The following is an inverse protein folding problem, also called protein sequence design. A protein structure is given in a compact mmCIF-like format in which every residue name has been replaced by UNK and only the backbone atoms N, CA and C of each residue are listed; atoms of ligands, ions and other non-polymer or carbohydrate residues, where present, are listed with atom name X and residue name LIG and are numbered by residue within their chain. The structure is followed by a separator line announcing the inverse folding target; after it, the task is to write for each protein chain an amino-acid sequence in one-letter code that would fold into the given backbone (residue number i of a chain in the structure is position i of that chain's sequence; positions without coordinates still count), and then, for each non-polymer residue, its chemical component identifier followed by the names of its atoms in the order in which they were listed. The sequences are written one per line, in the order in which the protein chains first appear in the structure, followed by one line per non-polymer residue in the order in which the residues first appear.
data_IF_110967293819
#
_entry.id   IF_110967293819
#
_cell.length_a   1.000
_cell.length_b   1.000
_cell.length_c   1.000
_cell.angle_alpha   90.00
_cell.angle_beta   90.00
_cell.angle_gamma   90.00
#
_symmetry.space_group_name_H-M   'P 1'
#
loop_
_entity.id
_entity.type
_entity.pdbx_description
1 polymer ?
#
# COMPACT_ATOMS: atom_id res chain seq x y z
N UNK A 1 -16.30 4.83 7.02
CA UNK A 1 -15.13 5.25 7.74
C UNK A 1 -14.18 3.90 7.83
N UNK A 2 -14.63 2.52 7.95
CA UNK A 2 -13.98 1.95 8.06
C UNK A 2 -13.22 1.61 6.78
N UNK A 3 -13.44 1.90 5.61
CA UNK A 3 -12.28 1.65 4.53
C UNK A 3 -11.54 3.02 4.36
N UNK A 4 -11.77 3.80 5.04
CA UNK A 4 -10.67 4.80 4.88
C UNK A 4 -9.79 4.83 5.53
N UNK A 5 -10.10 4.01 7.29
CA UNK A 5 -8.66 3.75 8.28
C UNK A 5 -7.95 2.38 7.50
N UNK A 6 -8.65 1.77 7.17
CA UNK A 6 -8.05 0.51 6.27
C UNK A 6 -7.48 0.96 5.24
N UNK A 7 -7.43 1.80 4.31
CA UNK A 7 -6.83 2.95 3.48
C UNK A 7 -5.12 3.40 3.73
N UNK A 8 -5.61 3.99 4.91
CA UNK A 8 -4.33 4.48 5.50
C UNK A 8 -3.39 3.43 6.39
N UNK A 9 -3.77 2.35 7.04
CA UNK A 9 -3.21 1.53 7.48
C UNK A 9 -2.76 1.08 6.85
N UNK A 10 -2.63 0.28 5.51
CA UNK A 10 -2.75 -0.57 4.38
C UNK A 10 -1.30 -0.07 3.67
N UNK A 11 -1.31 1.51 3.89
CA UNK A 11 0.12 2.17 3.12
C UNK A 11 1.76 1.19 3.31
N UNK A 12 1.56 0.97 4.66
CA UNK A 12 2.90 -0.07 4.66
C UNK A 12 2.77 -1.57 4.14
N UNK A 13 1.48 -1.38 3.55
CA UNK A 13 1.81 -3.15 3.08
C UNK A 13 1.78 -3.00 1.24
N UNK A 14 1.89 -1.80 0.76
CA UNK A 14 2.00 -1.33 -0.84
C UNK A 14 3.37 -1.69 -1.24
N UNK A 15 3.12 -2.61 -2.20
CA UNK A 15 3.97 -2.61 -2.82
C UNK A 15 4.37 -1.88 -4.44
N UNK A 16 5.49 -1.32 -4.09
CA UNK A 16 5.36 -0.21 -5.74
C UNK A 16 6.02 -0.93 -6.92
N UNK A 17 6.19 -2.18 -7.00
CA UNK A 17 6.40 -3.13 -7.90
C UNK A 17 5.30 -3.71 -8.87
N UNK A 18 4.91 -3.83 -7.73
CA UNK A 18 3.54 -5.17 -8.07
C UNK A 18 2.24 -4.70 -7.48
N UNK A 19 1.44 -4.64 -8.56
CA UNK A 19 -0.22 -4.87 -7.65
C UNK A 19 0.13 -6.23 -7.46
N UNK A 20 -0.69 -6.01 -5.60
CA UNK A 20 -0.87 -7.25 -4.67
C UNK A 20 -2.41 -7.04 -4.53
N UNK A 21 -3.21 -7.82 -4.59
CA UNK A 21 -4.61 -7.89 -3.75
C UNK A 21 -4.58 -8.75 -2.38
N UNK A 22 -4.86 -7.75 -1.40
CA UNK A 22 -5.22 -8.06 -0.85
C UNK A 22 -6.58 -8.57 0.18
N UNK A 23 -6.84 -9.58 1.14
CA UNK A 23 -8.71 -9.63 1.42
C UNK A 23 -8.22 -9.66 3.00
N UNK A 24 -8.74 -8.60 3.75
CA UNK A 24 -8.30 -8.45 5.56
C UNK A 24 -10.27 -8.48 5.96
N UNK A 25 -9.84 -9.84 6.82
CA UNK A 25 -11.07 -10.18 7.32
C UNK A 25 -11.30 -9.48 8.26
N UNK A 26 -12.41 -9.44 9.26
CA UNK A 26 -12.77 -8.26 9.66
C UNK A 26 -13.51 -8.72 11.18
N UNK A 27 -13.69 -8.44 12.62
CA UNK A 27 -14.88 -8.97 13.36
C UNK A 27 -14.79 -7.72 14.60
N UNK A 28 -15.95 -7.08 14.57
CA UNK A 28 -16.42 -5.85 15.04
C UNK A 28 -15.03 -4.48 15.09
N UNK A 29 -14.53 -4.47 13.84
CA UNK A 29 -14.08 -3.41 12.82
C UNK A 29 -12.74 -3.56 13.48
N UNK A 30 -12.46 -4.57 13.78
CA UNK A 30 -11.14 -5.02 14.09
C UNK A 30 -10.01 -6.04 12.97
N UNK A 31 -9.62 -5.99 12.20
CA UNK A 31 -8.67 -7.09 11.62
C UNK A 31 -8.54 -8.40 12.28
N UNK A 32 -8.72 -9.20 11.83
CA UNK A 32 -8.50 -10.52 12.69
C UNK A 32 -7.65 -11.78 11.79
N UNK A 33 -7.55 -11.43 10.21
CA UNK A 33 -6.81 -12.12 9.43
C UNK A 33 -6.99 -11.46 8.03
N UNK A 34 -5.68 -11.46 7.35
CA UNK A 34 -4.88 -10.92 5.89
C UNK A 34 -4.78 -12.00 4.93
N UNK A 35 -4.83 -12.08 4.24
CA UNK A 35 -4.41 -13.05 2.82
C UNK A 35 -3.66 -11.84 1.75
N UNK A 36 -2.70 -12.41 1.02
CA UNK A 36 -2.45 -11.72 0.19
C UNK A 36 -2.19 -12.57 -1.06
N UNK A 37 -2.06 -11.88 -2.40
CA UNK A 37 -2.34 -12.94 -3.81
C UNK A 37 -1.60 -11.34 -4.76
N UNK A 38 -0.27 -11.83 -5.54
CA UNK A 38 -0.08 -11.00 -6.44
C UNK A 38 1.06 -12.08 -7.14
N UNK A 39 0.30 -11.61 -8.43
CA UNK A 39 1.21 -12.46 -10.28
C UNK A 39 2.61 -11.61 -10.28
N UNK A 40 2.92 -11.14 -9.43
CA UNK A 40 4.34 -10.11 -10.36
C UNK A 40 4.37 -8.94 -11.29
N UNK A 41 3.29 -8.70 -11.41
CA UNK A 41 3.00 -7.90 -12.57
C UNK A 41 2.63 -6.29 -12.45
N UNK A 42 3.10 -5.59 -12.59
CA UNK A 42 3.16 -3.74 -12.36
C UNK A 42 1.75 -3.52 -12.76
N UNK A 43 0.81 -3.99 -13.23
CA UNK A 43 -0.55 -3.49 -13.45
C UNK A 43 -1.95 -4.43 -13.57
N UNK A 44 -1.80 -5.49 -13.21
CA UNK A 44 -2.77 -6.96 -12.88
C UNK A 44 -2.69 -7.44 -11.78
N UNK A 45 -3.04 -8.06 -11.00
CA UNK A 45 -3.69 -9.33 -10.26
C UNK A 45 -4.09 -10.20 -11.17
N UNK A 46 -3.83 -11.31 -11.40
CA UNK A 46 -4.45 -12.54 -12.33
C UNK A 46 -5.20 -13.26 -11.34
N UNK A 47 -6.57 -13.33 -11.02
CA UNK A 47 -6.81 -14.44 -10.01
C UNK A 47 -7.52 -15.90 -10.68
N UNK A 48 -7.07 -15.84 -11.73
CA UNK A 48 -7.28 -17.51 -12.50
C UNK A 48 -6.30 -18.02 -11.74
N UNK A 49 -5.26 -18.30 -10.67
CA UNK A 49 -4.33 -19.15 -10.26
C UNK A 49 -5.21 -19.51 -8.92
N UNK A 50 -6.25 -18.54 -8.71
CA UNK A 50 -6.87 -18.66 -7.55
C UNK A 50 -8.32 -20.06 -7.82
N UNK A 51 -8.34 -20.25 -8.75
CA UNK A 51 -9.41 -21.31 -8.84
C UNK A 51 -10.18 -20.28 -10.83
N UNK A 52 -11.05 -20.88 -11.28
CA UNK A 52 -12.27 -20.09 -12.32
C UNK A 52 -12.97 -18.88 -11.69
N UNK A 53 -12.69 -17.69 -12.41
CA UNK A 53 -13.07 -16.94 -12.13
C UNK A 53 -13.88 -16.22 -10.70
N UNK A 54 -14.29 -14.67 -10.44
CA UNK A 54 -14.92 -14.08 -9.48
C UNK A 54 -15.67 -15.05 -9.11
N UNK A 55 -16.35 -15.95 -8.99
CA UNK A 55 -17.41 -16.74 -7.81
C UNK A 55 -16.34 -17.66 -7.21
N UNK A 56 -14.70 -18.32 -7.71
CA UNK A 56 -14.46 -18.95 -6.54
C UNK A 56 -13.31 -18.39 -5.32
N UNK A 57 -13.29 -17.10 -6.48
CA UNK A 57 -12.61 -16.34 -5.03
C UNK A 57 -13.61 -16.04 -4.57
N UNK A 58 -14.83 -15.92 -4.50
CA UNK A 58 -15.99 -15.32 -3.42
C UNK A 58 -16.03 -16.71 -2.49
N UNK A 59 -16.28 -17.95 -2.97
CA UNK A 59 -16.62 -19.14 -2.17
C UNK A 59 -15.03 -19.21 -1.08
N UNK A 60 -14.03 -19.14 -1.74
CA UNK A 60 -12.89 -19.50 -1.09
C UNK A 60 -12.51 -18.22 -0.02
N UNK A 61 -13.10 -16.79 -0.44
CA UNK A 61 -13.07 -15.44 0.56
C UNK A 61 -13.73 -16.12 1.81
N UNK A 62 -14.82 -16.24 1.44
CA UNK A 62 -16.02 -16.39 2.28
C UNK A 62 -16.16 -18.47 3.18
N UNK A 63 -15.45 -19.03 2.88
CA UNK A 63 -15.02 -19.95 3.23
C UNK A 63 -13.84 -19.81 4.69
N UNK A 64 -12.79 -19.04 4.16
CA UNK A 64 -12.16 -17.96 4.85
C UNK A 64 -12.81 -17.16 5.70
N UNK A 65 -13.71 -16.61 5.54
CA UNK A 65 -14.28 -16.11 6.85
C UNK A 65 -14.88 -16.39 7.99
N UNK A 66 -15.39 -17.73 7.54
CA UNK A 66 -16.37 -18.26 8.26
C UNK A 66 -15.14 -19.15 9.50
N UNK A 67 -14.35 -19.74 8.80
CA UNK A 67 -13.05 -20.44 9.49
C UNK A 67 -12.03 -19.28 10.55
N UNK A 68 -11.96 -17.89 9.97
CA UNK A 68 -11.62 -17.23 11.28
C UNK A 68 -12.53 -16.32 12.06
N UNK A 69 -13.68 -16.76 11.79
CA UNK A 69 -15.35 -16.20 12.77
C UNK A 69 -15.31 -14.44 11.93
N UNK A 70 -14.70 -13.90 10.93
CA UNK A 70 -14.95 -12.79 10.64
C UNK A 70 -16.35 -12.68 10.27
N UNK A 71 -16.95 -10.74 11.20
CA UNK A 71 -18.12 -10.42 10.52
C UNK A 71 -18.19 -10.27 8.56
N UNK A 72 -17.04 -9.49 8.68
CA UNK A 72 -17.00 -9.48 7.05
C UNK A 72 -15.65 -9.24 6.24
N UNK A 73 -15.15 -8.44 5.30
CA UNK A 73 -14.56 -8.22 4.51
C UNK A 73 -14.19 -7.47 3.58
N UNK A 74 -12.88 -6.76 3.61
CA UNK A 74 -12.40 -5.60 2.79
C UNK A 74 -11.62 -6.25 2.02
N UNK A 75 -11.62 -5.65 0.56
CA UNK A 75 -10.60 -5.92 -1.13
C UNK A 75 -9.98 -4.90 -0.18
N UNK A 76 -8.33 -5.45 -0.70
CA UNK A 76 -7.61 -4.38 -0.90
C UNK A 76 -6.66 -4.55 -2.04
N UNK A 77 -6.19 -3.52 -2.88
CA UNK A 77 -4.91 -4.02 -4.10
C UNK A 77 -4.10 -2.43 -3.68
N UNK A 78 -2.98 -2.46 -4.57
CA UNK A 78 -2.11 -1.03 -4.61
C UNK A 78 -2.02 -1.03 -6.35
N UNK A 79 -2.47 -0.21 -6.52
CA UNK A 79 -1.59 0.58 -7.80
C UNK A 79 -0.21 1.10 -8.25
N UNK A 80 0.71 0.04 -8.91
CA UNK A 80 2.18 1.31 -8.54
C UNK A 80 2.23 2.09 -9.62
N UNK A 81 1.50 2.57 -10.73
CA UNK A 81 1.43 3.99 -11.13
C UNK A 81 1.56 4.71 -10.58
N UNK A 82 1.52 5.10 -9.18
CA UNK A 82 1.19 6.37 -8.76
C UNK A 82 -0.43 7.11 -8.44
N UNK A 83 -1.26 6.46 -9.11
CA UNK A 83 -2.21 6.60 -9.48
C UNK A 83 -3.50 5.85 -8.49
N UNK A 84 -4.44 6.30 -7.70
CA UNK A 84 -5.46 5.76 -6.95
C UNK A 84 -6.66 5.56 -7.42
N UNK A 85 -6.99 6.10 -8.71
CA UNK A 85 -8.33 5.84 -9.02
C UNK A 85 -8.52 4.25 -9.61
N UNK A 86 -9.72 3.97 -9.21
CA UNK A 86 -9.94 2.31 -9.46
C UNK A 86 -10.53 2.11 -11.10
N UNK A 87 -9.76 1.21 -11.72
CA UNK A 87 -10.19 0.79 -13.09
C UNK A 87 -11.43 0.53 -13.35
N UNK A 88 -12.31 0.49 -14.27
CA UNK A 88 -13.64 -0.30 -14.18
C UNK A 88 -13.83 -1.22 -14.48
N UNK A 89 -12.43 -2.05 -14.18
CA UNK A 89 -12.55 -3.53 -14.21
C UNK A 89 -13.04 -3.65 -12.05
N UNK A 90 -11.63 -2.81 -11.48
CA UNK A 90 -11.95 -2.74 -9.69
C UNK A 90 -13.02 -2.76 -9.58
N UNK A 91 -14.26 -1.29 -10.34
CA UNK A 91 -15.26 -1.25 -9.79
C UNK A 91 -16.28 -2.40 -10.40
N UNK A 92 -16.09 -3.06 -11.46
CA UNK A 92 -16.98 -4.45 -11.64
C UNK A 92 -16.25 -5.53 -10.91
N UNK A 93 -15.71 -5.62 -10.65
CA UNK A 93 -15.08 -6.82 -9.30
C UNK A 93 -15.91 -6.55 -8.27
N UNK A 94 -15.84 -5.54 -7.77
CA UNK A 94 -16.47 -4.64 -6.70
C UNK A 94 -18.40 -5.21 -6.40
N UNK A 95 -18.49 -4.59 -7.67
CA UNK A 95 -19.81 -4.93 -8.34
C UNK A 95 -20.30 -6.10 -7.95
N UNK A 96 -19.85 -7.04 -8.56
CA UNK A 96 -19.75 -8.46 -8.79
C UNK A 96 -19.80 -9.48 -7.58
N UNK A 97 -18.58 -9.17 -6.47
CA UNK A 97 -18.21 -9.78 -5.29
C UNK A 97 -20.00 -9.01 -4.08
N UNK A 98 -19.94 -8.04 -4.52
CA UNK A 98 -21.12 -7.46 -3.42
C UNK A 98 -22.29 -8.43 -3.88
N UNK A 99 -22.30 -8.26 -4.87
CA UNK A 99 -23.84 -9.28 -5.67
C UNK A 99 -23.76 -10.85 -4.51
N UNK A 100 -22.83 -11.68 -4.71
CA UNK A 100 -22.42 -12.78 -4.39
C UNK A 100 -22.39 -12.45 -2.69
N UNK A 101 -21.84 -12.06 -1.83
CA UNK A 101 -21.19 -12.34 -0.75
C UNK A 101 -21.79 -11.10 0.51
N UNK A 102 -23.04 -11.09 1.20
CA UNK A 102 -23.50 -10.61 2.05
C UNK A 102 -22.41 -9.74 3.02
N UNK A 103 -21.73 -10.55 3.27
CA UNK A 103 -20.62 -9.63 4.36
C UNK A 103 -19.42 -8.89 3.74
N UNK A 104 -19.49 -9.09 2.37
CA UNK A 104 -18.03 -8.01 1.62
C UNK A 104 -18.90 -6.59 2.43
N UNK A 105 -17.63 -5.80 2.76
CA UNK A 105 -17.55 -4.55 2.89
C UNK A 105 -17.47 -3.85 1.90
N UNK A 106 -16.85 -3.52 1.22
CA UNK A 106 -16.04 -2.76 -0.06
C UNK A 106 -14.60 -2.88 -0.59
N UNK A 107 -14.00 -2.41 -1.46
CA UNK A 107 -13.18 -2.54 -1.87
C UNK A 107 -12.25 -1.04 -1.70
N UNK A 108 -10.85 -1.19 -1.14
CA UNK A 108 -9.85 -0.37 -1.66
C UNK A 108 -8.62 -0.34 -2.24
N UNK A 109 -8.56 0.95 -2.75
CA UNK A 109 -7.46 0.70 -3.78
C UNK A 109 -6.27 2.06 -3.22
N UNK A 110 -5.02 1.75 -2.92
CA UNK A 110 -4.14 2.79 -2.64
C UNK A 110 -2.89 2.92 -3.22
N UNK A 111 -2.56 4.19 -3.24
CA UNK A 111 -1.11 4.13 -3.70
C UNK A 111 -0.31 5.22 -2.63
N UNK A 112 1.11 5.59 -3.13
CA UNK A 112 1.46 6.80 -2.14
C UNK A 112 1.08 7.71 -1.59
N UNK A 113 0.04 8.31 -2.25
CA UNK A 113 -0.45 9.82 -1.76
C UNK A 113 -2.19 9.62 -1.57
N UNK A 114 -2.63 8.84 -2.53
CA UNK A 114 -4.21 9.08 -2.68
C UNK A 114 -4.64 7.33 -2.32
N UNK A 115 -5.56 7.48 -1.96
CA UNK A 115 -6.77 6.21 -2.39
C UNK A 115 -7.86 6.44 -2.42
N UNK A 116 -8.56 5.24 -2.87
CA UNK A 116 -10.15 5.28 -3.52
C UNK A 116 -10.84 3.99 -2.50
N UNK A 117 -12.35 4.60 -2.01
CA UNK A 117 -12.88 3.55 -1.39
C UNK A 117 -14.12 3.14 -2.42
N UNK A 118 -14.02 2.13 -2.92
CA UNK A 118 -15.46 1.63 -3.69
C UNK A 118 -16.00 0.90 -2.71
N UNK A 119 -17.65 1.26 -2.63
CA UNK A 119 -18.58 0.77 -1.97
C UNK A 119 -18.85 -0.39 -2.53
N UNK A 120 -20.44 -0.74 -2.01
CA UNK A 120 -21.02 -2.66 -2.38
C UNK A 120 -21.99 -1.94 -3.77
N UNK A 121 -22.00 -0.50 -4.08
CA UNK A 121 -23.03 -0.53 -4.99
C UNK A 121 -22.12 0.43 -6.38
N UNK A 122 -20.66 0.21 -6.38
CA UNK A 122 -19.93 1.16 -7.09
C UNK A 122 -19.15 2.18 -6.90
N UNK A 123 -19.84 2.89 -6.15
CA UNK A 123 -19.90 3.98 -5.67
C UNK A 123 -17.98 4.68 -5.22
N UNK A 124 -17.74 5.80 -5.90
CA UNK A 124 -16.06 5.80 -5.31
C UNK A 124 -16.20 6.86 -4.56
N UNK A 125 -15.12 6.88 -3.63
CA UNK A 125 -14.66 8.23 -2.57
C UNK A 125 -13.51 7.90 -3.19
N UNK A 126 -12.77 9.45 -3.68
CA UNK A 126 -11.41 9.40 -4.07
C UNK A 126 -10.98 10.15 -2.69
N UNK A 127 -9.79 10.20 -2.37
CA UNK A 127 -8.97 10.64 -1.36
C UNK A 127 -7.51 10.76 -1.76
N UNK A 128 -7.41 12.39 -1.82
CA UNK A 128 -5.75 12.81 -1.77
C UNK A 128 -5.55 13.39 -0.88
N UNK A 129 -4.58 12.91 -0.14
CA UNK A 129 -3.97 12.92 1.48
C UNK A 129 -3.45 14.12 1.05
N UNK A 130 -2.30 14.10 0.01
CA UNK A 130 -1.68 15.66 -0.48
C UNK A 130 -2.20 17.03 -0.50
N UNK A 131 -3.32 16.62 -1.13
CA UNK A 131 -4.26 17.95 -1.47
C UNK A 131 -4.98 18.49 -0.33
N UNK A 132 -5.52 18.13 0.57
CA UNK A 132 -6.94 18.16 1.56
C UNK A 132 -6.43 18.11 3.25
N UNK A 133 -4.59 18.05 3.96
CA UNK A 133 -4.69 17.78 5.07
C UNK A 133 -3.87 19.22 5.56
N UNK A 134 -4.75 20.34 5.76
CA UNK A 134 -4.43 21.34 7.08
C UNK A 134 -4.52 20.23 8.67
N UNK A 135 -3.34 20.35 8.79
CA UNK A 135 -2.73 19.63 9.86
C UNK A 135 -2.75 18.30 10.55
N UNK A 136 -2.24 17.52 9.46
CA UNK A 136 -1.45 15.91 9.67
C UNK A 136 -0.73 15.23 9.01
N UNK A 137 0.24 15.55 8.95
CA UNK A 137 1.49 14.69 8.39
C UNK A 137 1.08 15.29 6.71
N UNK A 138 1.66 16.96 6.37
CA UNK A 138 2.08 17.35 4.84
C UNK A 138 3.31 16.89 4.62
N UNK A 139 2.92 15.54 4.14
CA UNK A 139 3.66 15.46 2.50
C UNK A 139 3.76 15.93 1.15
N UNK A 140 3.92 17.19 1.66
CA UNK A 140 3.67 18.11 0.55
C UNK A 140 5.06 18.88 -0.22
N UNK A 141 5.97 16.71 -0.28
CA UNK A 141 7.23 17.04 -0.73
C UNK A 141 7.27 16.12 -1.88
N UNK A 142 6.11 14.79 -2.19
CA UNK A 142 6.77 13.89 -2.95
C UNK A 142 6.03 13.98 -4.15
N UNK A 143 6.77 14.54 -5.06
CA UNK A 143 5.96 13.16 -6.47
C UNK A 143 7.04 12.35 -6.18
N UNK A 144 6.75 11.53 -5.32
CA UNK A 144 7.58 10.36 -4.84
C UNK A 144 7.17 9.32 -5.97
N UNK A 145 6.21 9.22 -6.80
CA UNK A 145 6.32 8.40 -7.74
C UNK A 145 7.41 8.73 -8.97
N UNK A 146 7.53 10.19 -8.77
CA UNK A 146 8.50 10.58 -9.79
C UNK A 146 10.38 9.99 -10.09
N UNK A 147 9.99 9.68 -8.05
CA UNK A 147 12.01 9.23 -7.68
C UNK A 147 11.11 7.61 -7.68
N UNK A 148 10.63 6.75 -7.46
CA UNK A 148 10.32 5.99 -7.71
C UNK A 148 10.85 5.16 -9.46
N UNK A 149 11.39 4.13 -9.20
CA UNK A 149 12.01 2.94 -9.94
C UNK A 149 13.32 4.56 -10.99
N UNK A 150 13.42 5.26 -10.30
CA UNK A 150 14.96 6.12 -10.80
C UNK A 150 15.94 4.94 -10.49
N UNK A 151 17.10 5.22 -11.36
CA UNK A 151 18.49 4.40 -11.17
C UNK A 151 19.54 5.16 -10.13
N UNK A 152 19.96 4.23 -9.28
CA UNK A 152 21.10 5.15 -8.69
C UNK A 152 22.23 4.08 -9.28
N UNK A 153 23.46 4.82 -9.89
CA UNK A 153 23.96 3.99 -10.22
C UNK A 153 25.34 5.08 -9.35
N UNK A 154 25.43 6.02 -9.16
CA UNK A 154 26.74 6.63 -8.48
C UNK A 154 25.94 7.11 -7.23
N UNK A 155 27.36 7.79 -6.66
CA UNK A 155 26.99 8.73 -5.15
C UNK A 155 26.12 9.68 -5.60
N UNK A 156 26.16 10.33 -6.72
CA UNK A 156 25.56 11.80 -6.98
C UNK A 156 24.16 11.43 -7.59
N UNK A 157 24.03 10.25 -8.21
CA UNK A 157 22.31 10.08 -8.43
C UNK A 157 21.82 9.87 -7.35
N UNK A 158 22.09 9.58 -6.23
CA UNK A 158 21.41 9.62 -4.47
C UNK A 158 21.72 10.80 -4.11
N UNK A 159 22.43 11.89 -4.08
CA UNK A 159 22.47 13.05 -4.06
C UNK A 159 21.56 13.79 -4.56
N UNK A 160 21.06 13.81 -5.65
CA UNK A 160 19.86 14.27 -6.61
C UNK A 160 18.78 13.92 -6.05
N UNK A 161 18.23 13.01 -5.96
CA UNK A 161 17.39 12.24 -5.11
C UNK A 161 17.21 13.35 -3.61
N UNK A 162 18.63 12.86 -3.09
CA UNK A 162 18.57 13.39 -1.64
C UNK A 162 18.01 15.14 -1.62
N UNK A 163 18.49 15.62 -3.06
CA UNK A 163 18.28 16.90 -3.17
C UNK A 163 16.71 17.48 -3.84
N UNK A 164 16.30 16.83 -4.20
CA UNK A 164 14.93 16.34 -4.49
C UNK A 164 13.59 16.24 -3.51
N UNK A 165 14.12 15.26 -2.20
CA UNK A 165 13.40 15.06 -1.34
C UNK A 165 13.25 16.17 -0.13
N UNK A 166 12.82 16.92 -0.33
CA UNK A 166 12.25 18.35 0.36
C UNK A 166 12.05 17.81 2.19
N UNK A 167 13.58 18.73 2.82
CA UNK A 167 14.07 18.16 3.68
C UNK A 167 12.76 18.39 4.67
N UNK A 168 12.48 18.06 5.75
CA UNK A 168 11.55 18.76 6.96
C UNK A 168 12.79 18.62 7.94
N UNK A 169 12.65 19.79 9.01
CA UNK A 169 13.82 19.47 10.53
C UNK A 169 12.59 18.57 10.97
N UNK A 170 13.51 17.88 12.02
CA UNK A 170 13.03 16.68 12.31
C UNK A 170 12.59 15.26 12.31
N UNK A 171 12.87 15.21 10.73
CA UNK A 171 12.42 14.04 10.36
C UNK A 171 13.78 13.65 9.27
N UNK A 172 14.06 12.43 8.94
CA UNK A 172 15.17 12.16 7.91
C UNK A 172 14.71 10.78 7.20
N UNK A 173 14.91 10.83 5.78
CA UNK A 173 14.38 9.99 5.07
C UNK A 173 15.13 8.45 4.59
N UNK A 174 14.30 7.45 4.37
CA UNK A 174 15.04 6.06 4.16
C UNK A 174 14.69 6.32 2.95
N UNK A 175 15.38 5.49 1.87
CA UNK A 175 15.29 5.86 0.48
C UNK A 175 15.64 3.74 0.44
N UNK A 176 15.04 3.08 -0.30
CA UNK A 176 15.07 1.90 -0.62
C UNK A 176 15.53 1.49 -2.14
N UNK A 177 16.32 0.58 -2.23
CA UNK A 177 16.78 0.09 -3.71
C UNK A 177 16.92 -1.29 -4.00
N UNK A 178 16.89 -1.50 -4.73
CA UNK A 178 16.79 -3.17 -5.29
C UNK A 178 18.39 -3.32 -5.79
N UNK A 179 18.53 -4.86 -5.86
CA UNK A 179 19.71 -5.24 -6.14
C UNK A 179 20.43 -4.78 -7.23
N UNK A 180 19.55 -4.02 -8.22
CA UNK A 180 20.11 -3.53 -9.55
C UNK A 180 20.06 -1.80 -9.38
N UNK A 181 19.80 -1.61 -8.25
CA UNK A 181 19.80 0.31 -8.06
C UNK A 181 19.05 0.83 -8.23
N UNK A 182 17.54 0.60 -8.41
CA UNK A 182 16.43 1.27 -8.70
C UNK A 182 16.30 1.31 -7.18
N UNK A 183 15.08 2.82 -7.27
CA UNK A 183 14.45 3.20 -6.11
C UNK A 183 13.45 2.90 -6.22
N UNK A 184 12.83 1.38 -4.82
CA UNK A 184 11.43 0.78 -4.77
C UNK A 184 10.53 1.57 -4.01
N UNK A 185 11.67 1.99 -2.83
CA UNK A 185 10.38 2.39 -2.02
C UNK A 185 10.99 4.00 -1.02
N UNK A 186 10.23 4.55 -0.41
CA UNK A 186 10.75 5.90 0.23
C UNK A 186 9.64 5.89 1.76
N UNK A 187 10.57 6.28 2.63
CA UNK A 187 9.59 6.99 3.47
C UNK A 187 10.36 7.84 4.31
N UNK A 188 9.84 8.30 5.04
CA UNK A 188 10.25 9.89 6.43
C UNK A 188 9.90 9.54 7.38
N UNK A 189 11.06 9.30 8.30
CA UNK A 189 10.61 9.23 10.19
C UNK A 189 10.90 10.03 10.35
N UNK A 190 10.19 10.27 11.47
CA UNK A 190 10.73 11.47 12.50
C UNK A 190 12.04 10.89 13.45
N UNK A 191 13.36 12.18 13.34
CA UNK A 191 14.56 11.94 14.17
C UNK A 191 13.76 11.03 15.24
N UNK A 192 13.19 11.46 16.35
CA UNK A 192 13.00 10.92 17.54
C UNK A 192 12.53 9.52 17.77
N UNK A 193 13.10 8.39 16.15
CA UNK A 193 12.63 7.10 16.37
C UNK A 193 14.59 6.71 16.58
N UNK A 194 15.77 7.78 16.18
CA UNK A 194 16.76 7.45 16.79
C UNK A 194 17.07 7.33 18.52
N UNK A 195 16.16 7.95 18.90
CA UNK A 195 16.79 8.01 20.80
C UNK A 195 15.63 6.63 21.14
N UNK A 196 15.25 5.82 19.97
CA UNK A 196 14.57 4.82 20.41
C UNK A 196 15.35 3.40 20.86
N UNK A 197 15.12 2.23 21.86
CA UNK A 197 16.22 1.44 21.95
C UNK A 197 16.65 0.64 20.28
N UNK A 198 17.73 0.31 20.01
CA UNK A 198 18.66 -0.01 18.74
C UNK A 198 17.72 -0.93 18.12
N UNK A 199 17.10 -2.06 18.81
CA UNK A 199 16.40 -2.91 18.72
C UNK A 199 15.14 -2.99 18.05
N UNK A 200 14.46 -2.18 18.04
CA UNK A 200 13.22 -1.15 17.88
C UNK A 200 13.34 -0.50 16.39
N UNK A 201 14.38 0.08 16.14
CA UNK A 201 14.85 0.84 14.56
C UNK A 201 15.35 -0.32 13.74
N UNK A 202 16.14 -1.56 14.32
CA UNK A 202 16.57 -2.61 13.52
C UNK A 202 15.47 -2.90 13.00
N UNK A 203 14.46 -3.62 13.60
CA UNK A 203 12.86 -4.02 13.22
C UNK A 203 12.30 -3.16 12.62
N UNK A 204 12.40 -1.84 12.44
CA UNK A 204 11.62 -1.13 11.63
C UNK A 204 12.46 -1.07 10.25
N UNK A 205 13.68 -0.76 10.31
CA UNK A 205 14.61 -0.78 8.92
C UNK A 205 14.55 -2.06 8.19
N UNK A 206 14.42 -3.11 8.58
CA UNK A 206 14.07 -4.88 8.46
C UNK A 206 12.32 -5.32 7.95
N UNK A 207 11.44 -4.59 8.70
CA UNK A 207 10.43 -4.52 7.69
C UNK A 207 10.50 -3.48 6.42
N UNK A 208 10.82 -2.72 6.80
CA UNK A 208 10.93 -1.66 5.53
C UNK A 208 11.92 -2.66 4.33
N UNK A 209 12.98 -2.95 4.88
CA UNK A 209 13.64 -3.36 3.91
C UNK A 209 12.83 -4.80 3.17
N UNK A 210 12.26 -5.90 4.31
CA UNK A 210 11.45 -7.10 3.69
C UNK A 210 10.14 -7.06 2.93
N UNK A 211 9.29 -5.33 3.30
CA UNK A 211 8.19 -5.41 2.90
C UNK A 211 8.15 -4.63 1.25
N UNK A 212 9.17 -4.01 1.06
CA UNK A 212 9.63 -3.15 -0.07
C UNK A 212 10.41 -3.99 -0.99
N UNK A 213 10.84 -5.07 -0.81
CA UNK A 213 11.40 -6.18 -1.30
C UNK A 213 13.02 -5.42 -2.12
N UNK A 214 13.49 -4.29 -0.83
CA UNK A 214 14.75 -3.89 -0.96
C UNK A 214 15.94 -4.46 -0.61
N UNK A 215 17.20 -4.41 -1.29
CA UNK A 215 18.55 -4.67 -1.20
C UNK A 215 19.30 -3.96 -0.40
N UNK A 216 19.05 -2.37 -0.30
CA UNK A 216 19.95 -1.65 0.46
C UNK A 216 19.04 -0.32 0.84
N UNK A 217 18.91 -0.12 1.74
CA UNK A 217 18.65 1.44 2.36
C UNK A 217 19.38 2.23 2.92
N UNK A 218 19.35 3.80 2.24
CA UNK A 218 19.61 4.52 2.82
C UNK A 218 18.77 5.66 3.36
N UNK A 219 19.78 6.42 4.53
CA UNK A 219 19.40 7.32 5.42
C UNK A 219 19.53 8.54 5.13
N UNK A 220 18.86 9.30 4.72
CA UNK A 220 19.38 11.01 4.29
C UNK A 220 18.69 11.81 5.51
N UNK A 221 19.69 12.22 5.61
CA UNK A 221 19.59 13.70 7.31
C UNK A 221 19.99 15.17 6.22
N UNK A 222 19.49 15.82 6.99
CA UNK A 222 19.52 17.21 6.19
C UNK A 222 20.68 17.34 7.06
#
# INVERSE_FOLDING_TARGET
KSGHNLAVMAQILRDPRYETLRIFYTRMNRIVHHTAVSSRLPGAVYLEKIGHANHDLGVLVEKTRRHVKADGYWLLHNHPSGNATPSSQDVRLTEIIASFVPSFKGHVVINTSQYSVIDKDGHVDFVDWMGNQAGGYQNNHYKSHELLLEKIASPEDLAKIGHALKKRDQFFNLIGISATGFVLSLSELPLSVLNRPQNLLLARLQNFARNSGVNTVFAITN
#
